data_IF_889780418239
#
_entry.id   IF_889780418239
#
_cell.length_a   1.000
_cell.length_b   1.000
_cell.length_c   1.000
_cell.angle_alpha   90.00
_cell.angle_beta   90.00
_cell.angle_gamma   90.00
#
_symmetry.space_group_name_H-M   'P 1'
#
loop_
_entity.id
_entity.type
_entity.pdbx_description
1 polymer ?
#
# COMPACT_ATOMS: atom_id res chain seq x y z
N UNK A 1 -25.14 -1.64 -0.18
CA UNK A 1 -23.91 -0.72 -0.90
C UNK A 1 -23.97 0.59 -0.32
N UNK A 2 -22.88 0.74 -0.39
CA UNK A 2 -21.91 2.29 0.71
C UNK A 2 -22.16 3.57 -0.19
N UNK A 3 -23.26 4.44 0.15
CA UNK A 3 -23.07 5.59 -0.48
C UNK A 3 -21.94 6.41 -1.24
N UNK A 4 -22.24 6.81 -2.48
CA UNK A 4 -20.90 7.29 -2.96
C UNK A 4 -19.63 8.55 -2.42
N UNK A 5 -20.54 9.28 -1.48
CA UNK A 5 -19.97 10.47 -0.91
C UNK A 5 -19.34 9.45 0.13
N UNK A 6 -20.32 8.67 1.15
CA UNK A 6 -19.11 7.82 2.34
C UNK A 6 -17.98 7.59 2.23
N UNK A 7 -17.74 7.04 0.80
CA UNK A 7 -17.06 5.89 0.28
C UNK A 7 -15.74 7.52 -0.11
N UNK A 8 -15.97 8.24 -0.48
CA UNK A 8 -15.27 9.34 -1.13
C UNK A 8 -14.71 10.08 0.32
N UNK A 9 -15.81 10.16 1.46
CA UNK A 9 -15.05 10.51 2.62
C UNK A 9 -14.21 9.85 3.22
N UNK A 10 -14.25 8.14 3.33
CA UNK A 10 -13.48 7.28 3.57
C UNK A 10 -11.80 7.81 3.51
N UNK A 11 -12.12 7.12 1.92
CA UNK A 11 -11.00 7.34 1.12
C UNK A 11 -9.94 8.65 1.43
N UNK A 12 -10.75 9.78 2.10
CA UNK A 12 -9.82 11.36 2.12
C UNK A 12 -9.02 10.67 3.42
N UNK A 13 -10.35 10.17 4.37
CA UNK A 13 -9.42 10.26 5.80
C UNK A 13 -8.68 9.14 5.98
N UNK A 14 -8.48 8.23 5.24
CA UNK A 14 -7.76 6.98 5.33
C UNK A 14 -6.52 7.94 4.62
N UNK A 15 -6.83 8.65 3.48
CA UNK A 15 -4.94 9.42 3.27
C UNK A 15 -4.67 10.49 3.72
N UNK A 16 -5.73 10.91 4.46
CA UNK A 16 -4.85 12.02 5.61
C UNK A 16 -3.94 11.13 6.85
N UNK A 17 -3.65 10.31 6.84
CA UNK A 17 -3.31 9.32 7.81
C UNK A 17 -1.78 9.08 7.48
N UNK A 18 -1.40 9.83 6.18
CA UNK A 18 -0.30 9.26 4.85
C UNK A 18 0.18 10.92 4.25
N UNK A 19 1.65 10.57 4.22
CA UNK A 19 1.96 11.26 3.19
C UNK A 19 2.94 10.87 2.44
N UNK A 20 3.28 11.04 0.57
CA UNK A 20 4.22 10.40 0.03
C UNK A 20 5.30 11.49 -0.20
N UNK A 21 6.39 10.92 0.00
CA UNK A 21 7.67 11.37 -0.30
C UNK A 21 7.52 11.95 -1.08
N UNK A 22 9.10 12.86 -1.62
CA UNK A 22 9.58 13.47 -2.83
C UNK A 22 8.58 13.86 -3.91
N UNK A 23 7.53 14.08 -3.62
CA UNK A 23 6.22 14.77 -4.80
C UNK A 23 5.28 15.92 -4.21
N UNK A 24 5.02 17.12 -4.80
CA UNK A 24 5.01 18.32 -4.34
C UNK A 24 3.12 18.10 -4.06
N UNK A 25 3.18 18.63 -2.78
CA UNK A 25 1.56 18.73 -2.50
C UNK A 25 0.47 19.41 -3.41
N UNK A 26 0.95 20.05 -4.52
CA UNK A 26 0.56 20.87 -5.67
C UNK A 26 -0.17 19.54 -6.73
N UNK A 27 0.49 18.44 -6.35
CA UNK A 27 0.24 17.36 -7.34
C UNK A 27 -1.03 16.65 -7.05
N UNK A 28 -2.11 16.35 -7.21
CA UNK A 28 -3.16 15.98 -7.15
C UNK A 28 -3.21 14.81 -6.97
N UNK A 29 -3.28 14.32 -5.54
CA UNK A 29 -3.66 13.05 -4.91
C UNK A 29 -3.56 11.84 -5.68
N UNK A 30 -2.00 11.35 -5.35
CA UNK A 30 -1.12 10.25 -5.50
C UNK A 30 -2.17 8.77 -5.45
N UNK A 31 -2.97 9.11 -6.01
CA UNK A 31 -3.97 7.40 -6.16
C UNK A 31 -4.27 6.55 -7.22
N UNK A 32 -3.87 5.82 -7.06
CA UNK A 32 -3.57 4.71 -8.10
C UNK A 32 -3.02 4.64 -8.92
N UNK A 33 -1.83 5.40 -8.38
CA UNK A 33 -0.34 5.67 -8.79
C UNK A 33 0.97 4.83 -8.46
N UNK A 34 1.63 3.78 -9.09
CA UNK A 34 2.48 2.76 -8.45
C UNK A 34 4.27 3.55 -8.62
N UNK A 35 4.82 3.89 -8.12
CA UNK A 35 6.14 4.21 -7.87
C UNK A 35 6.68 3.41 -8.22
N UNK A 36 8.21 3.51 -8.82
CA UNK A 36 8.88 2.30 -8.63
C UNK A 36 10.20 2.36 -7.67
N UNK A 37 11.13 2.27 -7.04
CA UNK A 37 12.05 2.58 -6.61
C UNK A 37 13.73 1.18 -7.16
N UNK A 38 14.56 2.18 -8.11
CA UNK A 38 15.57 1.26 -8.25
C UNK A 38 16.34 0.62 -6.99
N UNK A 39 15.88 0.88 -5.51
CA UNK A 39 16.54 0.54 -4.15
C UNK A 39 15.97 -0.82 -4.00
N UNK A 40 14.61 -1.09 -4.39
CA UNK A 40 14.66 -2.33 -4.42
C UNK A 40 14.41 -3.25 -5.17
N UNK A 41 14.28 -4.74 -5.13
CA UNK A 41 14.53 -5.71 -6.07
C UNK A 41 13.51 -5.75 -6.56
N UNK A 42 13.75 -6.07 -8.04
CA UNK A 42 12.30 -6.38 -9.56
C UNK A 42 11.59 -7.36 -8.60
N UNK A 43 11.52 -8.17 -8.19
CA UNK A 43 10.41 -9.06 -7.93
C UNK A 43 10.02 -7.89 -6.77
N UNK A 44 10.14 -7.28 -5.57
CA UNK A 44 9.56 -6.72 -4.94
C UNK A 44 8.83 -5.40 -5.72
N UNK A 45 9.12 -4.79 -7.07
CA UNK A 45 8.69 -4.01 -7.30
C UNK A 45 7.20 -4.74 -8.35
N UNK A 46 7.25 -6.00 -9.35
CA UNK A 46 6.48 -6.95 -9.38
C UNK A 46 5.22 -7.41 -8.67
N UNK A 47 5.77 -7.26 -7.07
CA UNK A 47 4.97 -7.62 -6.32
C UNK A 47 3.90 -6.72 -5.77
N UNK A 48 4.37 -5.17 -5.64
CA UNK A 48 3.47 -4.33 -5.51
C UNK A 48 2.81 -3.82 -7.16
N UNK A 49 3.23 -4.01 -8.02
CA UNK A 49 2.07 -4.25 -9.24
C UNK A 49 1.11 -5.01 -9.39
N UNK A 50 1.45 -6.18 -8.99
CA UNK A 50 0.12 -7.20 -8.74
C UNK A 50 -0.91 -6.28 -7.76
N UNK A 51 -0.27 -6.19 -6.91
CA UNK A 51 -1.17 -5.89 -5.79
C UNK A 51 -2.39 -4.88 -5.96
N UNK A 52 -1.50 -4.29 -6.28
CA UNK A 52 -1.92 -2.36 -7.29
C UNK A 52 -3.00 -2.51 -8.43
N UNK A 53 -2.44 -3.79 -9.38
CA UNK A 53 -3.56 -4.22 -10.13
C UNK A 53 -4.79 -4.66 -9.65
N UNK A 54 -4.52 -6.26 -8.68
CA UNK A 54 -5.52 -6.76 -8.30
C UNK A 54 -6.71 -5.58 -7.69
N UNK A 55 -6.08 -4.31 -7.10
CA UNK A 55 -7.06 -3.26 -6.02
C UNK A 55 -7.93 -2.64 -6.81
N UNK A 56 -7.34 -2.47 -8.22
CA UNK A 56 -7.83 -1.21 -9.31
C UNK A 56 -9.00 -2.38 -10.04
N UNK A 57 -8.89 -3.62 -10.44
CA UNK A 57 -9.62 -4.77 -10.73
C UNK A 57 -11.21 -4.80 -10.07
N UNK A 58 -10.62 -4.48 -8.65
CA UNK A 58 -11.94 -4.47 -7.73
C UNK A 58 -12.81 -2.93 -7.37
N UNK A 59 -12.14 -2.22 -8.21
CA UNK A 59 -12.36 -0.71 -8.09
C UNK A 59 -12.24 -0.12 -7.02
N UNK A 60 -11.32 -0.44 -6.09
CA UNK A 60 -10.49 -0.30 -5.09
C UNK A 60 -9.60 1.04 -5.31
N UNK A 61 -9.28 2.31 -4.22
CA UNK A 61 -7.99 3.19 -4.77
C UNK A 61 -7.41 2.87 -3.75
N UNK A 62 -5.55 3.40 -4.15
CA UNK A 62 -4.65 3.14 -3.12
C UNK A 62 -4.00 4.04 -3.35
N UNK A 63 -2.86 4.32 -2.37
CA UNK A 63 -1.51 4.78 -2.66
C UNK A 63 -0.25 3.85 -2.25
N UNK A 64 0.97 3.94 -3.18
CA UNK A 64 2.04 3.38 -2.23
C UNK A 64 3.20 4.42 -1.74
N UNK A 65 4.12 3.88 -1.52
CA UNK A 65 5.56 4.60 -0.76
C UNK A 65 4.77 4.94 0.23
N UNK A 66 3.77 5.38 0.65
CA UNK A 66 3.06 6.06 1.78
C UNK A 66 3.75 6.12 3.10
N UNK A 67 4.37 7.13 3.90
CA UNK A 67 4.52 7.38 5.15
C UNK A 67 3.70 7.27 5.76
N UNK A 68 3.11 6.96 7.25
CA UNK A 68 2.17 7.23 8.47
C UNK A 68 2.65 8.30 9.02
N UNK A 69 1.73 9.19 8.70
CA UNK A 69 2.06 10.71 9.59
C UNK A 69 2.19 10.48 11.29
N UNK A 70 1.37 9.53 11.59
CA UNK A 70 1.78 9.38 13.50
C UNK A 70 3.07 8.12 13.96
N UNK A 71 3.08 6.94 13.08
CA UNK A 71 4.60 6.07 13.14
C UNK A 71 5.56 6.00 12.38
N UNK A 72 5.46 7.54 11.02
CA UNK A 72 6.95 7.68 10.58
C UNK A 72 7.38 5.92 9.41
N UNK A 73 6.16 5.29 9.49
CA UNK A 73 6.64 4.02 8.95
C UNK A 73 6.71 4.10 7.44
N UNK A 74 7.15 3.42 6.64
CA UNK A 74 6.66 3.64 4.95
C UNK A 74 5.64 2.32 4.52
N UNK A 75 4.98 2.67 3.89
CA UNK A 75 3.58 1.42 3.80
C UNK A 75 4.08 1.33 1.98
N UNK A 76 4.24 -0.25 2.05
CA UNK A 76 4.45 -0.18 0.15
C UNK A 76 3.14 -0.05 -0.67
N UNK A 77 2.18 -0.76 -0.10
CA UNK A 77 0.70 -0.30 -0.82
C UNK A 77 -0.38 0.07 0.63
N UNK A 78 -1.53 1.16 0.35
CA UNK A 78 -2.37 1.31 1.44
C UNK A 78 -3.69 1.53 0.23
N UNK A 79 -4.65 0.59 0.68
CA UNK A 79 -5.65 0.66 0.12
C UNK A 79 -6.88 1.60 0.94
N UNK A 80 -7.08 2.91 0.19
CA UNK A 80 -7.73 3.68 1.23
C UNK A 80 -9.70 3.69 1.46
N UNK A 81 -9.80 2.61 0.43
CA UNK A 81 -11.36 2.06 1.01
C UNK A 81 -11.54 1.64 2.24
N UNK A 82 -10.84 0.50 2.17
CA UNK A 82 -10.94 -0.18 3.83
C UNK A 82 -9.82 0.07 4.86
N UNK A 83 -8.58 0.76 4.50
CA UNK A 83 -7.50 1.06 5.01
C UNK A 83 -6.44 -0.37 5.66
N UNK A 84 -6.47 -1.32 4.88
CA UNK A 84 -5.85 -2.35 4.33
C UNK A 84 -4.48 -2.06 4.11
N UNK A 85 -3.25 -2.09 4.47
CA UNK A 85 -1.73 -2.30 4.09
C UNK A 85 -2.17 -3.52 3.42
N UNK A 86 -1.41 -3.18 2.45
CA UNK A 86 -0.22 -4.40 1.49
C UNK A 86 1.26 -4.36 2.07
N UNK A 87 1.66 -5.61 2.71
CA UNK A 87 3.87 -5.14 2.69
C UNK A 87 4.18 -6.21 1.93
N UNK A 88 4.86 -5.94 0.68
CA UNK A 88 5.63 -6.90 -0.25
C UNK A 88 6.65 -7.77 0.49
N UNK A 89 7.11 -9.10 0.68
CA UNK A 89 8.35 -9.03 0.99
C UNK A 89 8.86 -10.61 0.80
N UNK A 90 10.27 -10.41 0.70
CA UNK A 90 11.26 -11.15 -0.50
C UNK A 90 11.51 -12.34 0.55
N UNK A 91 11.52 -12.14 1.76
CA UNK A 91 12.43 -12.45 2.99
C UNK A 91 11.42 -12.63 4.06
N UNK A 92 11.75 -13.95 4.18
CA UNK A 92 10.80 -14.62 5.62
C UNK A 92 10.98 -13.75 7.07
N UNK A 93 12.23 -13.23 7.54
CA UNK A 93 12.32 -13.18 8.41
C UNK A 93 12.25 -11.41 8.39
N UNK A 94 11.78 -10.46 7.48
CA UNK A 94 11.25 -9.58 6.88
C UNK A 94 9.86 -9.65 7.26
N UNK A 95 9.02 -10.52 6.74
CA UNK A 95 7.89 -10.62 6.84
C UNK A 95 7.20 -11.20 8.83
N UNK A 96 8.46 -11.60 9.58
CA UNK A 96 7.93 -11.82 11.03
C UNK A 96 7.48 -10.41 11.48
N UNK A 97 8.54 -9.53 11.10
CA UNK A 97 8.29 -8.39 11.83
C UNK A 97 6.46 -7.51 11.39
N UNK A 98 5.81 -7.98 11.01
CA UNK A 98 3.91 -8.04 10.60
C UNK A 98 3.20 -9.27 11.20
N UNK A 99 3.80 -10.07 12.00
CA UNK A 99 2.98 -11.19 12.71
C UNK A 99 2.00 -9.72 13.70
N UNK A 100 1.00 -10.41 13.50
CA UNK A 100 -0.43 -9.92 14.63
C UNK A 100 -0.33 -8.60 14.40
N UNK A 101 0.01 -7.70 13.62
CA UNK A 101 -0.68 -6.29 13.06
C UNK A 101 -1.89 -6.44 12.34
N UNK A 102 -3.00 -5.87 12.74
CA UNK A 102 -4.50 -5.87 12.02
C UNK A 102 -4.19 -4.73 10.97
N UNK A 103 -5.25 -5.26 9.96
CA UNK A 103 -4.84 -4.35 9.33
C UNK A 103 -3.79 -4.63 8.11
N UNK A 104 -2.85 -5.42 8.09
CA UNK A 104 -1.56 -5.54 7.41
C UNK A 104 -1.86 -7.12 6.61
N UNK A 105 -1.83 -7.24 5.54
CA UNK A 105 -1.19 -8.26 4.74
C UNK A 105 -0.04 -8.46 3.63
N UNK A 106 0.91 -9.41 4.48
CA UNK A 106 1.96 -9.87 4.05
C UNK A 106 1.72 -10.64 2.91
N UNK A 107 2.21 -9.85 1.58
CA UNK A 107 2.85 -10.80 0.39
C UNK A 107 4.41 -11.66 0.11
N UNK A 108 3.85 -12.25 0.35
CA UNK A 108 4.71 -13.54 0.41
C UNK A 108 5.61 -13.81 -0.98
N UNK A 109 6.69 -13.61 -1.55
CA UNK A 109 7.15 -13.74 -2.71
C UNK A 109 8.37 -15.03 -2.50
N UNK A 110 9.10 -15.50 -1.00
CA UNK A 110 9.60 -16.91 -1.25
C UNK A 110 9.19 -17.77 -1.51
N UNK A 111 10.06 -18.98 -1.74
CA UNK A 111 9.05 -20.62 -2.31
C UNK A 111 9.38 -20.67 -0.97
N UNK A 112 8.32 -21.51 -0.69
CA UNK A 112 8.51 -22.84 0.40
C UNK A 112 9.30 -23.81 0.31
N UNK A 113 10.55 -23.79 0.47
CA UNK A 113 11.30 -25.27 0.36
C UNK A 113 10.70 -26.12 0.66
N UNK A 114 9.46 -26.90 -0.22
CA UNK A 114 9.24 -28.24 -0.11
C UNK A 114 10.21 -29.21 0.68
#
# INVERSE_FOLDING_TARGET
MMNKRKLAEKRNDTQRLYHVPGMANITNRKRNAVFISPSNSLEHEIGKMKVCYELRKEKMQFITEAVCNKTQKRRDVVCLDDGMIFEIETDKKRAERFKDQKGVVVIKLWKEVS
#
